data_IF_928144149625
#
_entry.id   IF_928144149625
#
_cell.length_a   1.000
_cell.length_b   1.000
_cell.length_c   1.000
_cell.angle_alpha   90.00
_cell.angle_beta   90.00
_cell.angle_gamma   90.00
#
_symmetry.space_group_name_H-M   'P 1'
#
loop_
_entity.id
_entity.type
_entity.pdbx_description
1 polymer ?
#
# COMPACT_ATOMS: atom_id res chain seq x y z
N UNK A 1 12.73 -0.34 15.45
CA UNK A 1 11.74 0.24 14.96
C UNK A 1 11.04 -1.38 14.27
N UNK A 2 9.84 -1.44 14.52
CA UNK A 2 9.39 -2.84 14.19
C UNK A 2 9.24 -2.89 12.72
N UNK A 3 8.80 -4.12 11.89
CA UNK A 3 9.13 -4.15 10.42
C UNK A 3 8.56 -5.17 10.07
N UNK A 4 7.60 -4.88 8.88
CA UNK A 4 6.66 -5.80 8.58
C UNK A 4 7.10 -6.88 7.44
N UNK A 5 7.65 -7.92 7.53
CA UNK A 5 8.27 -8.20 6.55
C UNK A 5 8.06 -9.69 6.55
N UNK A 6 7.61 -10.68 7.34
CA UNK A 6 7.08 -11.55 7.93
C UNK A 6 6.43 -12.50 6.68
N UNK A 7 5.33 -12.10 6.13
CA UNK A 7 4.75 -12.52 5.06
C UNK A 7 5.16 -12.53 3.81
N UNK A 8 6.03 -13.42 3.18
CA UNK A 8 6.33 -14.21 2.08
C UNK A 8 5.49 -14.37 1.07
N UNK A 9 4.35 -15.26 1.90
CA UNK A 9 3.76 -15.77 0.69
C UNK A 9 2.54 -15.69 1.47
N UNK A 10 1.34 -16.43 0.82
CA UNK A 10 -0.14 -16.40 1.08
C UNK A 10 -0.11 -17.38 2.84
N UNK A 11 0.38 -18.49 2.75
CA UNK A 11 0.39 -19.26 3.45
C UNK A 11 0.94 -18.82 4.75
N UNK A 12 1.93 -18.03 4.49
CA UNK A 12 2.52 -17.59 6.41
C UNK A 12 1.78 -16.70 6.58
N UNK A 13 0.95 -15.48 5.76
CA UNK A 13 0.29 -14.71 5.75
C UNK A 13 -1.30 -15.44 6.67
N UNK A 14 -1.74 -16.19 6.11
CA UNK A 14 -3.22 -16.91 6.57
C UNK A 14 -2.80 -17.83 7.45
N UNK A 15 -1.63 -18.59 7.85
CA UNK A 15 -0.95 -19.25 9.07
C UNK A 15 -1.44 -17.81 10.23
N UNK A 16 -0.51 -17.39 10.08
CA UNK A 16 -0.62 -16.13 11.18
C UNK A 16 -1.97 -14.83 11.40
N UNK A 17 -2.58 -14.71 10.55
CA UNK A 17 -4.28 -14.38 10.70
C UNK A 17 -5.02 -15.54 11.29
N UNK A 18 -4.89 -16.43 11.30
CA UNK A 18 -6.01 -17.81 11.69
C UNK A 18 -5.69 -18.06 13.12
N UNK A 19 -3.96 -17.91 13.50
CA UNK A 19 -3.78 -17.97 14.72
C UNK A 19 -4.07 -16.65 15.93
N UNK A 20 -3.95 -15.64 14.75
CA UNK A 20 -3.93 -14.50 15.73
C UNK A 20 -5.72 -14.54 16.62
N UNK A 21 -6.17 -15.38 15.87
CA UNK A 21 -7.87 -15.35 16.38
C UNK A 21 -8.65 -13.96 16.15
N UNK A 22 -8.03 -12.86 14.82
CA UNK A 22 -8.92 -11.94 14.50
C UNK A 22 -10.17 -11.90 13.97
N UNK A 23 -11.36 -11.40 13.87
CA UNK A 23 -12.10 -11.80 13.19
C UNK A 23 -12.22 -11.53 11.20
N UNK A 24 -11.34 -11.84 10.55
CA UNK A 24 -10.74 -11.60 9.62
C UNK A 24 -11.09 -12.53 8.52
N UNK A 25 -11.92 -12.16 7.38
CA UNK A 25 -12.59 -13.52 6.67
C UNK A 25 -11.24 -13.68 5.74
N UNK A 26 -10.88 -14.81 5.71
CA UNK A 26 -9.61 -15.02 5.30
C UNK A 26 -9.93 -15.50 3.92
N UNK A 27 -11.17 -16.19 3.96
CA UNK A 27 -11.50 -16.55 2.51
C UNK A 27 -11.73 -15.55 1.63
N UNK A 28 -12.11 -14.47 2.08
CA UNK A 28 -12.39 -13.13 0.90
C UNK A 28 -10.93 -13.10 0.87
N UNK A 29 -10.15 -12.49 1.73
CA UNK A 29 -8.83 -12.59 1.37
C UNK A 29 -7.98 -13.26 0.86
N UNK A 30 -8.21 -14.67 0.50
CA UNK A 30 -7.39 -15.22 -0.36
C UNK A 30 -7.80 -15.36 -1.94
N UNK A 31 -9.04 -14.72 -2.00
CA UNK A 31 -9.83 -14.62 -3.22
C UNK A 31 -8.90 -13.57 -3.89
N UNK A 32 -8.61 -12.08 -2.90
CA UNK A 32 -7.58 -11.02 -3.15
C UNK A 32 -6.84 -11.80 -3.38
N UNK A 33 -5.74 -12.29 -3.30
CA UNK A 33 -4.30 -12.44 -2.96
C UNK A 33 -3.96 -13.15 -4.17
N UNK A 34 -5.05 -14.66 -4.50
CA UNK A 34 -5.35 -15.28 -5.57
C UNK A 34 -5.16 -14.43 -7.01
N UNK A 35 -6.24 -13.45 -7.17
CA UNK A 35 -6.34 -12.32 -8.12
C UNK A 35 -4.81 -11.45 -8.20
N UNK A 36 -4.83 -10.68 -6.85
CA UNK A 36 -3.33 -10.31 -7.11
C UNK A 36 -2.16 -10.61 -7.47
N UNK A 37 -2.27 -12.21 -7.45
CA UNK A 37 -0.96 -13.29 -7.90
C UNK A 37 -1.38 -13.46 -9.57
N UNK A 38 -2.68 -13.40 -9.85
CA UNK A 38 -2.84 -14.09 -11.32
C UNK A 38 -2.66 -12.66 -12.50
N UNK A 39 -2.89 -11.65 -11.87
CA UNK A 39 -3.14 -10.36 -12.34
C UNK A 39 -1.43 -9.71 -12.63
N UNK A 40 -0.36 -9.76 -11.54
CA UNK A 40 1.10 -9.11 -11.49
C UNK A 40 2.02 -10.57 -12.19
N UNK A 41 0.82 -11.73 -12.11
CA UNK A 41 2.49 -12.61 -12.93
C UNK A 41 3.20 -13.11 -12.40
N UNK A 42 4.61 -12.96 -13.34
CA UNK A 42 5.94 -13.12 -12.59
C UNK A 42 6.42 -11.75 -12.62
N UNK A 43 5.72 -10.66 -12.13
CA UNK A 43 6.25 -9.24 -12.21
C UNK A 43 7.36 -9.41 -10.53
N UNK A 44 8.51 -8.76 -10.55
CA UNK A 44 9.18 -8.94 -9.81
C UNK A 44 9.67 -7.20 -9.20
N UNK A 45 9.83 -7.04 -8.18
CA UNK A 45 10.26 -5.53 -7.39
C UNK A 45 11.81 -5.33 -7.72
N UNK A 46 12.34 -3.99 -7.85
CA UNK A 46 13.23 -4.33 -8.68
C UNK A 46 14.72 -4.16 -7.41
N UNK A 47 14.07 -5.70 -6.17
CA UNK A 47 14.88 -5.62 -5.54
C UNK A 47 15.06 -7.33 -6.27
N UNK A 48 14.56 -8.06 -7.10
CA UNK A 48 14.15 -9.26 -7.20
C UNK A 48 13.20 -9.77 -6.33
N UNK A 49 12.83 -9.69 -5.94
CA UNK A 49 11.39 -10.41 -5.25
C UNK A 49 10.20 -10.31 -6.17
N UNK A 50 9.57 -11.68 -6.19
CA UNK A 50 7.61 -11.24 -6.12
C UNK A 50 6.91 -10.21 -6.22
N UNK A 51 6.23 -9.76 -6.62
CA UNK A 51 5.46 -8.13 -6.93
C UNK A 51 4.65 -8.58 -5.15
N UNK A 52 3.86 -9.84 -5.27
CA UNK A 52 3.35 -10.32 -3.92
C UNK A 52 3.63 -9.64 -2.57
N UNK A 53 4.72 -10.03 -2.15
CA UNK A 53 5.39 -10.09 -1.49
C UNK A 53 5.51 -8.31 -0.74
N UNK A 54 5.03 -7.06 -1.80
CA UNK A 54 4.82 -5.93 -0.96
C UNK A 54 3.25 -6.01 -0.65
N UNK A 55 2.73 -6.10 -1.43
CA UNK A 55 1.23 -6.18 -1.10
C UNK A 55 0.94 -7.03 0.07
N UNK A 56 1.62 -8.26 0.46
CA UNK A 56 1.61 -9.13 1.94
C UNK A 56 2.80 -7.98 2.93
N UNK A 57 3.35 -7.19 2.78
CA UNK A 57 3.91 -6.51 3.59
C UNK A 57 2.69 -5.20 4.25
N UNK A 58 2.04 -4.50 2.96
CA UNK A 58 0.91 -3.68 3.19
C UNK A 58 -0.22 -4.44 4.09
N UNK A 59 -0.33 -5.28 3.43
CA UNK A 59 -1.39 -6.19 4.54
C UNK A 59 -1.10 -6.62 5.88
N UNK A 60 0.26 -6.43 6.08
CA UNK A 60 0.78 -7.10 7.33
C UNK A 60 0.80 -5.91 8.17
N UNK A 61 0.93 -4.54 7.67
CA UNK A 61 0.78 -3.99 8.11
C UNK A 61 -0.44 -3.17 8.90
N UNK A 62 -1.55 -3.52 7.85
CA UNK A 62 -2.89 -3.33 7.92
C UNK A 62 -3.26 -4.18 9.33
N UNK A 63 -3.25 -5.23 9.46
CA UNK A 63 -3.57 -6.47 10.49
C UNK A 63 -2.95 -6.60 11.34
N UNK A 64 -1.78 -6.25 11.68
CA UNK A 64 -0.91 -6.54 12.84
C UNK A 64 -0.41 -5.48 13.33
N UNK A 65 -0.27 -4.62 12.22
CA UNK A 65 0.38 -2.92 12.75
C UNK A 65 -1.25 -2.12 13.42
N UNK A 66 -2.03 -1.61 12.09
CA UNK A 66 -3.01 -0.91 12.46
C UNK A 66 -4.53 -2.07 12.86
N UNK A 67 -4.24 -3.27 13.16
CA UNK A 67 -5.59 -3.89 13.64
C UNK A 67 -6.63 -4.31 13.16
N UNK A 68 -6.57 -3.67 11.83
CA UNK A 68 -8.04 -3.69 11.02
C UNK A 68 -8.43 -5.33 10.13
N UNK A 69 -9.70 -5.24 10.69
CA UNK A 69 -10.71 -6.72 10.14
C UNK A 69 -11.33 -6.39 8.89
N UNK A 70 -11.72 -5.60 8.78
CA UNK A 70 -12.75 -5.13 7.58
C UNK A 70 -12.13 -5.64 6.53
N UNK A 71 -12.80 -6.80 5.81
CA UNK A 71 -12.79 -7.11 4.29
C UNK A 71 -12.59 -6.00 3.33
N UNK A 72 -12.88 -5.07 3.06
CA UNK A 72 -13.10 -4.32 2.09
C UNK A 72 -11.56 -3.62 1.81
N UNK A 73 -10.87 -3.18 3.16
CA UNK A 73 -9.89 -2.33 3.29
C UNK A 73 -8.56 -3.56 3.01
N UNK A 74 -8.60 -4.77 3.88
CA UNK A 74 -7.97 -5.79 3.39
C UNK A 74 -7.91 -6.20 2.21
N UNK A 75 -8.87 -6.42 1.49
CA UNK A 75 -8.83 -6.97 0.30
C UNK A 75 -8.31 -5.70 -0.58
N UNK A 76 -8.29 -4.55 -0.59
CA UNK A 76 -7.79 -3.22 -1.08
C UNK A 76 -6.49 -2.87 -0.69
N UNK A 77 -6.20 -3.16 0.27
CA UNK A 77 -4.69 -3.30 0.47
C UNK A 77 -4.04 -4.43 -0.67
N UNK A 78 -4.25 -5.16 -0.76
CA UNK A 78 -3.55 -6.74 -1.73
C UNK A 78 -4.12 -6.09 -3.15
N UNK A 79 -5.11 -5.29 -3.64
CA UNK A 79 -5.30 -4.95 -4.96
C UNK A 79 -5.02 -3.52 -5.19
N UNK A 80 -4.28 -2.56 -4.36
CA UNK A 80 -3.87 -1.41 -4.62
C UNK A 80 -2.98 -1.04 -6.26
N UNK A 81 -2.26 -1.48 -6.15
CA UNK A 81 -1.43 -1.80 -7.40
C UNK A 81 -1.92 -2.23 -8.29
N UNK A 82 -2.95 -3.59 -8.38
CA UNK A 82 -3.35 -3.90 -10.14
C UNK A 82 -3.59 -3.46 -10.94
N UNK A 83 -4.34 -2.19 -11.09
CA UNK A 83 -4.94 -1.13 -11.50
C UNK A 83 -3.90 0.04 -12.45
N UNK A 84 -2.50 0.05 -11.70
CA UNK A 84 -1.50 0.80 -11.54
C UNK A 84 -0.75 0.21 -12.71
N UNK A 85 -0.21 -0.93 -12.36
CA UNK A 85 1.16 -1.83 -12.38
C UNK A 85 0.26 -2.81 -14.00
N UNK A 86 -0.63 -3.34 -14.11
CA UNK A 86 -0.99 -4.25 -14.76
C UNK A 86 -2.09 -3.83 -15.69
N UNK A 87 -2.57 -4.98 -16.74
CA UNK A 87 -4.04 -4.92 -17.60
C UNK A 87 -5.24 -4.47 -17.10
N UNK A 88 -5.41 -4.84 -16.12
CA UNK A 88 -6.23 -4.98 -15.16
C UNK A 88 -7.49 -3.53 -15.14
N UNK A 89 -8.31 -3.44 -14.70
CA UNK A 89 -9.35 -2.32 -14.87
C UNK A 89 -9.65 -1.94 -13.53
N UNK A 90 -10.67 -0.83 -12.85
CA UNK A 90 -11.27 -1.08 -11.82
C UNK A 90 -12.94 -1.50 -12.21
N UNK A 91 -13.37 -1.59 -13.61
CA UNK A 91 -14.14 -2.79 -13.64
C UNK A 91 -13.98 -4.16 -13.96
N UNK A 92 -12.52 -4.91 -13.88
CA UNK A 92 -12.32 -5.98 -13.55
C UNK A 92 -12.36 -6.17 -11.97
N UNK A 93 -11.93 -5.48 -10.76
CA UNK A 93 -11.95 -5.11 -9.68
C UNK A 93 -13.73 -4.87 -9.45
N UNK A 94 -14.31 -4.59 -9.80
CA UNK A 94 -15.49 -4.38 -9.36
C UNK A 94 -16.57 -5.53 -10.07
N UNK A 95 -15.83 -6.31 -10.74
CA UNK A 95 -16.91 -7.67 -11.05
C UNK A 95 -16.77 -8.68 -10.20
N UNK A 96 -14.99 -8.30 -9.45
CA UNK A 96 -14.67 -9.87 -8.83
C UNK A 96 -15.18 -9.56 -7.07
N UNK A 97 -15.02 -8.09 -7.03
CA UNK A 97 -14.56 -8.12 -5.44
C UNK A 97 -15.98 -6.49 -5.33
N UNK A 98 -16.47 -6.34 -6.17
CA UNK A 98 -17.91 -5.51 -5.79
C UNK A 98 -17.38 -3.97 -5.63
N UNK A 99 -18.36 -3.04 -5.56
CA UNK A 99 -17.98 -1.17 -5.64
C UNK A 99 -17.62 -0.84 -4.46
N UNK A 100 -17.55 -1.24 -3.26
CA UNK A 100 -16.62 -0.94 -1.96
C UNK A 100 -15.23 -1.18 -2.04
N UNK A 101 -15.01 -2.10 -2.56
CA UNK A 101 -13.18 -2.48 -2.89
C UNK A 101 -12.69 -2.10 -3.96
N UNK A 102 -13.62 -1.62 -5.38
CA UNK A 102 -13.01 -0.86 -6.47
C UNK A 102 -13.03 0.59 -6.16
N UNK A 103 -13.75 1.31 -4.89
CA UNK A 103 -13.72 2.38 -4.21
C UNK A 103 -12.72 2.96 -3.56
N UNK A 104 -12.15 1.93 -2.93
CA UNK A 104 -10.95 2.03 -2.32
C UNK A 104 -9.67 2.27 -3.11
N UNK A 105 -9.61 0.88 -4.20
CA UNK A 105 -8.31 0.84 -4.92
C UNK A 105 -8.65 2.19 -5.75
N UNK A 106 -9.63 2.68 -6.38
CA UNK A 106 -9.45 4.06 -7.27
C UNK A 106 -8.79 5.03 -6.43
N UNK A 107 -9.57 5.15 -4.90
CA UNK A 107 -8.71 6.24 -4.32
C UNK A 107 -7.13 6.42 -4.27
N UNK A 108 -6.52 4.90 -4.15
CA UNK A 108 -5.17 4.93 -4.22
C UNK A 108 -5.00 4.48 -5.46
N UNK A 109 -5.26 4.69 -6.36
CA UNK A 109 -4.79 4.27 -8.18
C UNK A 109 -4.17 5.86 -8.51
N UNK A 110 -3.05 5.75 -8.86
CA UNK A 110 -2.59 6.82 -9.76
C UNK A 110 -3.06 7.30 -10.82
N UNK A 111 -3.39 8.28 -11.08
CA UNK A 111 -4.35 8.89 -12.46
C UNK A 111 -3.18 8.93 -13.57
N UNK A 112 -3.26 8.36 -14.74
CA UNK A 112 -2.49 8.90 -15.81
C UNK A 112 -2.27 10.34 -16.02
N UNK A 113 -0.66 10.71 -16.01
CA UNK A 113 -0.52 11.91 -16.14
C UNK A 113 -1.10 12.36 -17.96
N UNK A 114 -1.85 13.34 -17.78
CA UNK A 114 -2.79 14.05 -19.09
C UNK A 114 -1.45 14.61 -20.57
N UNK A 115 -0.27 14.25 -20.05
CA UNK A 115 0.45 15.17 -21.03
C UNK A 115 2.14 14.42 -20.70
N UNK A 116 2.96 13.68 -21.91
CA UNK A 116 3.93 13.44 -22.47
C UNK A 116 5.37 14.20 -21.02
N UNK A 117 6.29 13.47 -20.79
CA UNK A 117 7.85 14.01 -19.69
C UNK A 117 7.72 13.72 -18.28
N UNK A 118 8.75 14.12 -17.59
CA UNK A 118 8.75 14.22 -16.50
C UNK A 118 8.31 14.84 -15.94
N UNK A 119 7.70 16.38 -16.18
CA UNK A 119 6.98 17.31 -15.00
C UNK A 119 5.54 16.88 -15.30
N UNK A 120 4.80 16.17 -16.52
CA UNK A 120 3.31 16.08 -16.18
C UNK A 120 3.10 15.07 -15.49
N UNK A 121 4.30 14.08 -15.02
CA UNK A 121 3.71 12.71 -14.20
C UNK A 121 4.10 13.55 -13.18
N UNK A 122 4.97 14.27 -12.52
CA UNK A 122 5.18 14.86 -11.61
C UNK A 122 4.02 15.44 -11.06
N UNK A 123 3.96 16.49 -11.93
CA UNK A 123 2.18 17.47 -11.83
C UNK A 123 1.21 16.46 -11.00
N UNK A 124 1.03 15.45 -11.96
CA UNK A 124 -0.03 14.42 -11.98
C UNK A 124 -0.02 13.57 -10.09
N UNK A 125 0.94 12.89 -10.25
CA UNK A 125 1.45 12.57 -8.61
C UNK A 125 1.67 13.30 -7.96
N UNK A 126 1.75 14.74 -7.39
CA UNK A 126 1.63 15.57 -6.60
C UNK A 126 -0.10 16.06 -6.22
N UNK A 127 -0.93 15.74 -7.39
CA UNK A 127 -2.49 16.21 -7.53
C UNK A 127 -3.08 15.31 -7.09
N UNK A 128 -2.85 13.93 -7.28
CA UNK A 128 -3.24 12.83 -6.82
C UNK A 128 -2.92 12.49 -5.23
N UNK A 129 -1.09 12.88 -4.93
CA UNK A 129 -1.09 12.86 -3.23
C UNK A 129 -1.94 13.80 -2.61
N UNK A 130 -2.14 15.18 -2.98
CA UNK A 130 -3.23 15.68 -2.71
C UNK A 130 -4.70 15.31 -2.69
N UNK A 131 -5.33 14.86 -3.55
CA UNK A 131 -6.32 14.01 -3.87
C UNK A 131 -7.04 13.17 -2.14
N UNK A 132 -5.58 12.79 -2.16
CA UNK A 132 -5.58 12.05 -0.25
C UNK A 132 -6.59 12.61 0.70
N UNK A 133 -6.33 14.11 0.67
CA UNK A 133 -6.43 14.62 2.13
C UNK A 133 -8.02 14.79 2.36
N UNK A 134 -9.01 14.09 0.74
CA UNK A 134 -10.19 14.05 1.00
C UNK A 134 -10.74 12.94 0.74
N UNK A 135 -9.83 11.91 0.74
CA UNK A 135 -9.88 10.41 0.54
C UNK A 135 -10.96 9.67 2.14
N UNK A 136 -11.52 8.93 1.87
CA UNK A 136 -12.28 8.37 2.70
C UNK A 136 -11.41 7.48 4.23
N UNK A 137 -10.97 6.94 5.66
CA UNK A 137 -10.25 6.72 6.55
C UNK A 137 -9.95 5.33 5.89
N UNK A 138 -10.65 4.27 5.39
CA UNK A 138 -10.34 3.41 4.81
C UNK A 138 -9.38 3.48 3.57
N UNK A 139 -9.39 4.14 2.58
CA UNK A 139 -8.45 4.33 1.78
C UNK A 139 -7.50 5.36 2.00
N UNK A 140 -7.37 6.07 3.00
CA UNK A 140 -6.61 6.38 3.72
C UNK A 140 -5.39 5.23 4.08
N UNK A 141 -6.03 4.53 4.96
CA UNK A 141 -5.23 3.13 5.81
C UNK A 141 -4.41 2.55 4.61
N UNK A 142 -5.17 2.42 3.58
CA UNK A 142 -4.33 1.32 2.48
C UNK A 142 -3.24 2.02 1.62
N UNK A 143 -3.46 3.68 2.09
CA UNK A 143 -2.27 4.14 1.27
C UNK A 143 -1.19 4.37 2.61
N UNK A 144 -1.45 4.44 4.01
CA UNK A 144 -0.42 4.49 4.70
C UNK A 144 0.21 3.39 4.83
N UNK A 145 -0.14 1.97 4.60
CA UNK A 145 0.15 0.47 4.70
C UNK A 145 0.80 0.66 3.05
N UNK A 146 0.13 0.86 2.22
CA UNK A 146 1.37 1.09 1.16
C UNK A 146 2.63 1.75 1.21
N UNK A 147 2.62 2.80 2.03
CA UNK A 147 3.46 3.87 2.18
C UNK A 147 4.58 3.31 3.22
N UNK A 148 4.01 2.23 4.36
CA UNK A 148 4.81 1.35 5.19
C UNK A 148 5.45 0.84 4.64
N UNK A 149 5.13 0.30 3.83
CA UNK A 149 5.66 -1.44 3.52
C UNK A 149 6.88 -0.72 2.74
N UNK A 150 6.63 0.88 1.76
CA UNK A 150 8.11 0.75 0.89
C UNK A 150 9.22 1.82 1.61
N UNK A 151 8.95 2.05 2.85
CA UNK A 151 9.74 3.07 3.54
C UNK A 151 10.51 2.21 4.65
N UNK A 152 10.08 1.26 5.09
CA UNK A 152 10.29 0.51 6.23
C UNK A 152 12.00 0.36 5.56
N UNK A 153 12.16 -0.02 4.36
CA UNK A 153 13.07 -0.36 3.85
C UNK A 153 13.90 0.56 2.57
N UNK A 154 13.36 1.98 2.90
CA UNK A 154 14.23 2.55 1.64
C UNK A 154 15.55 2.96 2.18
N UNK A 155 16.46 2.48 2.74
CA UNK A 155 17.51 2.14 2.85
C UNK A 155 18.41 1.41 1.82
N UNK A 156 17.45 0.69 0.98
CA UNK A 156 18.09 -0.14 -0.30
C UNK A 156 18.07 0.33 -1.02
N UNK A 157 17.45 1.60 -1.38
CA UNK A 157 16.85 2.19 -2.56
C UNK A 157 18.26 3.46 -3.21
N UNK A 158 18.61 3.80 -4.42
CA UNK A 158 19.77 4.58 -4.58
C UNK A 158 18.92 6.50 -3.71
N UNK A 159 20.42 6.61 -3.01
CA UNK A 159 20.14 7.99 -2.17
C UNK A 159 19.52 8.88 -2.75
N UNK A 160 19.52 9.39 -3.99
CA UNK A 160 18.73 10.25 -4.65
C UNK A 160 17.43 9.55 -4.44
N UNK A 161 16.72 8.41 -4.62
CA UNK A 161 15.20 7.59 -4.95
C UNK A 161 15.07 8.41 -3.21
N UNK A 162 15.70 7.64 -2.11
CA UNK A 162 15.43 8.06 -0.86
C UNK A 162 14.94 9.23 -0.45
N UNK A 163 16.40 9.90 -1.05
CA UNK A 163 15.82 11.86 -0.49
C UNK A 163 14.57 11.99 -0.95
N UNK A 164 13.94 11.81 -2.47
CA UNK A 164 12.52 12.23 -3.06
C UNK A 164 11.70 11.41 -2.55
N UNK A 165 11.59 10.15 -2.36
CA UNK A 165 10.60 9.64 -1.46
C UNK A 165 9.71 9.50 -0.58
N UNK A 166 11.37 10.19 0.59
CA UNK A 166 11.22 10.85 1.77
C UNK A 166 10.24 11.56 1.87
N UNK A 167 10.79 13.06 1.36
CA UNK A 167 10.37 14.24 1.22
C UNK A 167 8.72 13.97 0.86
N UNK A 168 8.57 13.33 -0.30
CA UNK A 168 6.67 13.06 -0.45
C UNK A 168 6.32 12.55 0.44
N UNK A 169 6.59 11.64 1.59
CA UNK A 169 6.16 10.81 2.67
C UNK A 169 6.02 12.43 3.18
N UNK A 170 7.13 13.10 3.80
CA UNK A 170 6.96 13.99 4.68
C UNK A 170 5.82 14.78 4.30
N UNK A 171 6.15 15.34 3.21
CA UNK A 171 4.62 16.81 2.67
C UNK A 171 3.41 15.75 2.46
N UNK A 172 3.14 14.71 2.05
CA UNK A 172 1.80 14.19 1.50
C UNK A 172 1.29 13.18 2.41
N UNK A 173 1.78 12.23 2.77
CA UNK A 173 1.72 10.99 3.47
C UNK A 173 1.43 11.10 5.09
N UNK A 174 2.50 12.01 5.69
CA UNK A 174 2.04 12.09 7.20
C UNK A 174 1.29 12.79 7.55
N UNK A 175 0.54 14.02 7.59
CA UNK A 175 -0.37 14.50 7.45
C UNK A 175 -1.80 13.83 7.08
N UNK A 176 -1.56 12.71 6.70
CA UNK A 176 -2.83 12.07 6.87
C UNK A 176 -2.90 10.90 7.71
N UNK A 177 -1.67 10.51 8.29
CA UNK A 177 -1.90 9.91 9.49
C UNK A 177 -2.02 10.74 11.12
N UNK A 178 -2.95 12.06 10.55
CA UNK A 178 -2.82 12.35 12.15
C UNK A 178 -3.97 11.94 12.68
N UNK A 179 -5.13 11.24 12.13
CA UNK A 179 -6.51 10.52 12.54
C UNK A 179 -6.24 9.73 13.04
N UNK A 180 -4.61 8.93 12.42
CA UNK A 180 -4.83 7.74 12.62
C UNK A 180 -3.36 7.01 13.84
N UNK A 181 -3.78 7.00 15.26
CA UNK A 181 -2.70 7.34 16.00
C UNK A 181 -1.22 6.47 15.72
N UNK A 182 -1.77 5.22 15.35
CA UNK A 182 -0.80 3.94 14.80
C UNK A 182 0.35 4.57 14.11
N UNK A 183 -0.38 4.82 12.93
CA UNK A 183 0.61 5.28 12.11
C UNK A 183 1.77 6.66 12.56
N UNK A 184 0.87 7.63 13.08
CA UNK A 184 1.71 8.85 13.58
C UNK A 184 2.85 8.39 13.72
N UNK A 185 2.66 7.48 14.95
CA UNK A 185 3.74 6.96 16.39
C UNK A 185 5.20 5.67 15.40
N UNK A 186 4.57 5.67 13.76
CA UNK A 186 5.38 4.62 13.53
C UNK A 186 6.08 5.99 12.40
N UNK A 187 5.43 6.65 11.47
CA UNK A 187 6.17 7.76 10.60
C UNK A 187 7.22 8.43 12.03
N UNK A 188 6.60 8.53 13.41
CA UNK A 188 8.01 9.51 14.14
C UNK A 188 9.31 9.12 14.46
N UNK A 189 8.88 7.63 14.47
CA UNK A 189 9.86 6.24 14.35
C UNK A 189 10.91 6.93 13.48
N UNK A 190 10.82 6.90 11.91
CA UNK A 190 11.58 7.33 10.64
C UNK A 190 11.93 8.81 10.70
N UNK A 191 11.08 9.36 11.44
CA UNK A 191 11.84 10.87 10.99
C UNK A 191 13.40 10.84 12.01
N UNK A 192 13.26 10.10 12.70
CA UNK A 192 14.46 9.65 13.67
C UNK A 192 15.64 8.86 12.98
N UNK A 193 15.28 7.88 12.12
CA UNK A 193 15.78 6.86 11.28
C UNK A 193 16.57 7.82 10.09
N UNK A 194 15.29 8.47 9.38
CA UNK A 194 16.11 9.26 7.60
C UNK A 194 15.87 10.84 8.39
N UNK A 195 16.48 10.72 9.65
CA UNK A 195 17.15 12.67 9.83
C UNK A 195 17.97 12.89 8.91
N UNK A 196 19.05 12.28 7.74
CA UNK A 196 20.03 12.49 7.11
C UNK A 196 19.39 12.46 5.78
N UNK A 197 18.18 12.33 5.53
CA UNK A 197 17.92 12.34 4.70
C UNK A 197 17.14 13.97 3.86
N UNK A 198 16.69 14.54 5.32
CA UNK A 198 16.37 15.94 5.60
C UNK A 198 17.14 17.32 5.42
#
# INVERSE_FOLDING_TARGET
MEVFTRWHTWDTARADIEASGAPIDVDALGKAVSAAERWHGDQKRPTGAPYVEHLLEALEVLVRGARVTAPPVLSAAVLHDVVEDTPATLRDVEDEFGPEVTELVDWVTKPPAGGAGRQAKRAAKAAYLRRLGDAPPEAVRVKLADRVSNVQTLDRMPPDFQRRYYAETITYIVPLAEAEPWFKSWYASWRTAYAHLL
#
